data_IF_253605784892
#
_entry.id   IF_253605784892
#
_cell.length_a   1.000
_cell.length_b   1.000
_cell.length_c   1.000
_cell.angle_alpha   90.00
_cell.angle_beta   90.00
_cell.angle_gamma   90.00
#
_symmetry.space_group_name_H-M   'P 1'
#
loop_
_entity.id
_entity.type
_entity.pdbx_description
1 polymer ?
#
# COMPACT_ATOMS: atom_id res chain seq x y z
N UNK A 1 -6.15 -7.44 -1.09
CA UNK A 1 -4.52 -7.68 -1.13
C UNK A 1 -4.20 -9.21 -1.74
N UNK A 2 -5.09 -9.81 -1.63
CA UNK A 2 -4.70 -11.18 -2.28
C UNK A 2 -3.59 -11.29 -3.91
N UNK A 3 -4.09 -10.16 -4.54
CA UNK A 3 -3.53 -10.34 -6.03
C UNK A 3 -2.71 -9.83 -6.06
N UNK A 4 -1.96 -8.50 -4.37
CA UNK A 4 -0.72 -7.90 -4.65
C UNK A 4 0.12 -9.20 -4.58
N UNK A 5 -0.32 -10.10 -3.19
CA UNK A 5 0.65 -10.89 -2.28
C UNK A 5 0.95 -11.29 -3.94
N UNK A 6 -0.14 -12.24 -4.34
CA UNK A 6 0.84 -13.59 -5.37
C UNK A 6 1.33 -12.57 -6.44
N UNK A 7 1.63 -11.62 -6.85
CA UNK A 7 2.08 -10.55 -7.90
C UNK A 7 3.04 -10.78 -7.60
N UNK A 8 3.95 -10.32 -5.92
CA UNK A 8 5.27 -10.58 -4.99
C UNK A 8 5.56 -11.21 -5.19
N UNK A 9 5.14 -12.91 -4.72
CA UNK A 9 5.40 -14.05 -4.79
C UNK A 9 6.07 -14.51 -6.07
N UNK A 10 5.11 -14.25 -7.61
CA UNK A 10 5.59 -14.83 -8.59
C UNK A 10 7.01 -13.75 -9.09
N UNK A 11 7.26 -12.39 -8.38
CA UNK A 11 8.30 -11.68 -8.56
C UNK A 11 7.86 -10.52 -9.86
N UNK A 12 6.83 -10.38 -9.97
CA UNK A 12 6.42 -9.36 -11.05
C UNK A 12 6.44 -7.33 -10.43
N UNK A 13 7.44 -7.71 -9.28
CA UNK A 13 7.19 -6.29 -8.30
C UNK A 13 9.07 -6.29 -8.38
N UNK A 14 9.80 -5.78 -9.08
CA UNK A 14 11.19 -6.03 -9.00
C UNK A 14 11.95 -5.62 -7.29
N UNK A 15 12.30 -5.77 -7.30
CA UNK A 15 13.40 -5.59 -5.29
C UNK A 15 12.16 -5.61 -4.55
N UNK A 16 10.97 -6.13 -4.50
CA UNK A 16 10.20 -6.87 -3.39
C UNK A 16 9.99 -8.45 -3.19
N UNK A 17 9.66 -8.74 -2.58
CA UNK A 17 9.79 -10.13 -1.64
C UNK A 17 8.82 -11.04 -0.91
N UNK A 18 7.80 -9.77 0.05
CA UNK A 18 6.76 -10.13 0.22
C UNK A 18 5.92 -8.57 0.64
N UNK A 19 4.63 -8.76 0.92
CA UNK A 19 4.30 -7.69 1.47
C UNK A 19 4.72 -7.13 2.83
N UNK A 20 5.41 -7.91 3.30
CA UNK A 20 5.43 -8.00 4.82
C UNK A 20 6.52 -6.88 5.41
N UNK A 21 6.26 -5.37 5.97
CA UNK A 21 6.80 -4.18 5.97
C UNK A 21 7.02 -3.34 4.90
N UNK A 22 6.31 -3.84 3.43
CA UNK A 22 6.67 -2.75 2.66
C UNK A 22 6.37 -1.69 2.93
N UNK A 23 7.06 -0.61 2.17
CA UNK A 23 6.39 0.70 1.71
C UNK A 23 5.88 1.08 0.84
N UNK A 24 4.05 1.73 1.37
CA UNK A 24 3.29 1.79 -0.16
C UNK A 24 2.74 3.10 -0.06
N UNK A 25 2.57 3.25 -1.50
CA UNK A 25 1.69 4.71 -1.77
C UNK A 25 0.53 4.10 -2.30
N UNK A 26 -1.30 4.69 -2.08
CA UNK A 26 -1.91 4.26 -2.42
C UNK A 26 -2.74 5.47 -3.44
N UNK A 27 -2.79 5.21 -4.46
CA UNK A 27 -3.72 6.50 -5.28
C UNK A 27 -5.59 6.00 -5.31
N UNK A 28 -6.04 7.12 -4.62
CA UNK A 28 -7.47 6.58 -4.31
C UNK A 28 -7.84 6.78 -3.09
N UNK A 29 -8.58 7.25 -2.15
CA UNK A 29 -9.06 7.49 -0.67
C UNK A 29 -10.46 7.01 -0.55
N UNK A 30 -10.80 6.51 -1.59
CA UNK A 30 -12.67 6.36 -1.27
C UNK A 30 -12.42 4.68 -0.88
N UNK A 31 -13.81 4.11 -1.06
CA UNK A 31 -13.94 3.07 -0.99
C UNK A 31 -13.15 1.81 -0.60
N UNK A 32 -12.71 2.05 -2.14
CA UNK A 32 -11.67 0.71 -2.54
C UNK A 32 -10.26 0.99 -1.65
N UNK A 33 -9.62 2.17 -1.79
CA UNK A 33 -8.62 2.95 -1.42
C UNK A 33 -8.63 2.86 0.20
N UNK A 34 -9.67 3.02 1.12
CA UNK A 34 -9.79 2.96 2.03
C UNK A 34 -9.61 1.42 2.83
N UNK A 35 -10.04 0.64 2.09
CA UNK A 35 -10.20 -0.90 2.61
C UNK A 35 -8.49 -1.88 2.34
N UNK A 36 -8.44 -1.03 1.02
CA UNK A 36 -6.99 -1.84 1.27
C UNK A 36 -5.70 -1.03 1.82
N UNK A 37 -6.03 0.07 2.33
CA UNK A 37 -4.85 0.68 3.16
C UNK A 37 -5.03 0.32 4.37
N UNK A 38 -6.02 -0.25 5.07
CA UNK A 38 -6.77 -0.81 6.20
C UNK A 38 -6.09 -2.08 5.92
N UNK A 39 -5.81 -3.32 4.89
CA UNK A 39 -6.22 -4.85 4.70
C UNK A 39 -4.15 -4.78 4.82
N UNK A 40 -3.66 -3.86 4.59
CA UNK A 40 -2.20 -3.78 4.24
C UNK A 40 -1.91 -3.13 5.31
N UNK A 41 -2.14 -2.32 5.49
CA UNK A 41 -1.76 -1.98 7.20
C UNK A 41 -1.64 -3.04 8.42
N UNK A 42 -3.00 -3.48 8.75
CA UNK A 42 -2.84 -4.14 9.98
C UNK A 42 -2.66 -5.30 9.35
N UNK A 43 -3.75 -6.46 8.23
CA UNK A 43 -2.39 -7.62 8.11
C UNK A 43 -1.32 -7.91 7.74
N UNK A 44 -0.67 -7.52 6.69
CA UNK A 44 0.52 -6.98 6.41
C UNK A 44 1.58 -5.96 7.02
N UNK A 45 1.14 -5.20 7.67
CA UNK A 45 2.33 -4.32 8.19
C UNK A 45 2.84 -3.66 7.51
N UNK A 46 2.46 -2.87 6.16
CA UNK A 46 3.00 -2.45 5.78
C UNK A 46 3.16 -0.97 5.67
N UNK A 47 3.89 -0.15 5.55
CA UNK A 47 3.72 1.33 6.13
C UNK A 47 3.34 2.23 4.45
N UNK A 48 2.14 2.51 5.19
CA UNK A 48 1.40 3.58 4.16
C UNK A 48 1.81 5.24 3.75
N UNK A 49 3.23 5.30 3.33
CA UNK A 49 3.55 6.73 3.43
C UNK A 49 3.14 7.95 2.51
N UNK A 50 2.12 7.67 1.47
CA UNK A 50 1.24 8.32 0.49
C UNK A 50 -0.13 7.98 -0.03
N UNK A 51 -0.94 8.64 0.34
CA UNK A 51 -2.21 9.00 -0.54
C UNK A 51 -2.80 9.81 -1.18
N UNK A 52 -2.88 9.87 -2.51
CA UNK A 52 -3.46 10.67 -3.76
C UNK A 52 -4.64 10.19 -3.88
N UNK A 53 -5.71 11.26 -4.48
CA UNK A 53 -6.97 11.20 -5.48
C UNK A 53 -6.34 12.39 -7.14
N UNK A 54 -7.63 12.88 -7.73
CA UNK A 54 -7.50 14.03 -8.32
C UNK A 54 -7.20 15.36 -8.15
N UNK A 55 -7.40 15.92 -6.53
CA UNK A 55 -7.62 17.09 -5.75
C UNK A 55 -6.33 17.09 -5.46
N UNK A 56 -5.19 15.75 -5.31
CA UNK A 56 -3.89 16.14 -5.04
C UNK A 56 -3.83 14.62 -3.84
N UNK A 57 -2.82 14.91 -2.98
CA UNK A 57 -2.16 13.81 -2.40
C UNK A 57 -0.95 14.52 -0.78
N UNK A 58 -1.43 13.62 -0.10
CA UNK A 58 -0.26 13.94 1.01
C UNK A 58 0.85 12.95 1.00
N UNK A 59 2.18 13.01 1.23
CA UNK A 59 2.77 12.30 1.57
C UNK A 59 3.65 12.35 2.82
N UNK A 60 3.97 11.62 3.65
CA UNK A 60 4.57 11.40 5.11
C UNK A 60 5.54 10.48 5.02
N UNK A 61 6.81 10.45 5.13
CA UNK A 61 7.80 9.34 4.76
C UNK A 61 7.78 8.39 6.35
N UNK A 62 7.00 9.18 7.31
CA UNK A 62 7.23 8.00 8.67
C UNK A 62 5.83 7.45 8.90
N UNK A 63 4.75 7.96 7.46
CA UNK A 63 3.79 6.63 7.70
C UNK A 63 3.24 6.80 9.00
N UNK A 64 2.90 7.69 9.21
CA UNK A 64 1.59 8.14 10.53
C UNK A 64 0.23 8.46 9.97
N UNK A 65 0.09 8.59 8.61
CA UNK A 65 -1.01 9.32 7.83
C UNK A 65 -2.20 7.68 8.03
#
# INVERSE_FOLDING_TARGET
AYVLEEAVKEGHVEGLSSLENATVVIQGFGNAGFNIANILHSEYGCRIVGISDSGGGVYDPEGRA
#
